data_IF_969316060987
#
_entry.id   IF_969316060987
#
_cell.length_a   1.000
_cell.length_b   1.000
_cell.length_c   1.000
_cell.angle_alpha   90.00
_cell.angle_beta   90.00
_cell.angle_gamma   90.00
#
_symmetry.space_group_name_H-M   'P 1'
#
loop_
_entity.id
_entity.type
_entity.pdbx_description
1 polymer ?
#
# COMPACT_ATOMS: atom_id res chain seq x y z
N UNK A 1 -15.85 -23.22 -41.33
CA UNK A 1 -16.22 -21.53 -41.43
C UNK A 1 -15.99 -20.64 -40.93
N UNK A 2 -14.89 -21.18 -39.60
CA UNK A 2 -14.20 -19.78 -38.79
C UNK A 2 -13.59 -19.01 -39.19
N UNK A 3 -12.45 -19.32 -40.22
CA UNK A 3 -11.62 -18.33 -40.48
C UNK A 3 -11.78 -17.13 -41.57
N UNK A 4 -12.58 -16.96 -41.99
CA UNK A 4 -13.36 -16.02 -43.03
C UNK A 4 -13.64 -15.24 -41.75
N UNK A 5 -14.82 -15.52 -40.84
CA UNK A 5 -15.57 -14.90 -40.10
C UNK A 5 -14.53 -14.58 -39.13
N UNK A 6 -13.73 -14.46 -38.59
CA UNK A 6 -12.33 -13.96 -37.76
C UNK A 6 -11.35 -12.89 -38.49
N UNK A 7 -11.47 -13.25 -40.11
CA UNK A 7 -10.80 -12.46 -40.99
C UNK A 7 -11.17 -11.19 -41.21
N UNK A 8 -12.63 -11.28 -41.25
CA UNK A 8 -13.69 -10.14 -41.08
C UNK A 8 -13.50 -9.31 -40.05
N UNK A 9 -13.44 -9.49 -38.78
CA UNK A 9 -13.71 -9.31 -37.17
C UNK A 9 -11.75 -8.77 -37.34
N UNK A 10 -11.22 -9.26 -37.84
CA UNK A 10 -9.68 -8.72 -37.53
C UNK A 10 -9.53 -7.25 -37.94
N UNK A 11 -10.49 -7.43 -39.52
CA UNK A 11 -10.08 -5.86 -40.12
C UNK A 11 -11.36 -4.60 -39.65
N UNK A 12 -12.12 -4.88 -38.62
CA UNK A 12 -12.65 -4.04 -38.07
C UNK A 12 -12.12 -3.24 -37.25
N UNK A 13 -11.95 -1.84 -37.43
CA UNK A 13 -10.28 -0.85 -36.84
C UNK A 13 -10.98 -0.93 -34.88
N UNK A 14 -12.68 -1.36 -34.63
CA UNK A 14 -12.40 -1.28 -32.91
C UNK A 14 -12.43 -2.43 -32.68
N UNK A 15 -11.59 -3.70 -33.32
CA UNK A 15 -11.73 -4.92 -33.26
C UNK A 15 -9.98 -4.87 -32.90
N UNK A 16 -9.41 -4.35 -33.67
CA UNK A 16 -8.08 -4.25 -34.14
C UNK A 16 -7.30 -3.07 -32.68
N UNK A 17 -8.22 -2.35 -32.33
CA UNK A 17 -7.83 -1.14 -31.35
C UNK A 17 -8.36 -2.47 -29.54
N UNK A 18 -9.18 -2.53 -29.88
CA UNK A 18 -9.25 -3.63 -28.61
C UNK A 18 -8.12 -4.29 -28.26
N UNK A 19 -8.07 -5.21 -29.10
CA UNK A 19 -6.85 -6.30 -29.05
C UNK A 19 -5.51 -5.55 -29.16
N UNK A 20 -5.52 -4.59 -29.35
CA UNK A 20 -3.73 -4.07 -28.75
C UNK A 20 -3.79 -3.32 -27.49
N UNK A 21 -5.10 -3.01 -26.59
CA UNK A 21 -5.38 -1.93 -25.70
C UNK A 21 -4.88 -3.81 -24.58
N UNK A 22 -5.27 -4.69 -24.23
CA UNK A 22 -5.19 -5.92 -24.25
C UNK A 22 -3.93 -6.40 -24.13
N UNK A 23 -3.54 -6.74 -25.43
CA UNK A 23 -2.01 -7.24 -25.31
C UNK A 23 -0.68 -6.15 -24.53
N UNK A 24 -1.30 -5.05 -24.72
CA UNK A 24 0.13 -3.83 -24.46
C UNK A 24 -0.19 -3.71 -22.67
N UNK A 25 -1.26 -4.04 -22.09
CA UNK A 25 -1.63 -4.42 -20.70
C UNK A 25 -0.75 -5.21 -19.80
N UNK A 26 -1.18 -6.80 -20.82
CA UNK A 26 -0.66 -7.69 -20.06
C UNK A 26 0.73 -7.75 -20.84
N UNK A 27 1.23 -7.04 -21.52
CA UNK A 27 2.97 -6.68 -21.62
C UNK A 27 3.43 -6.01 -20.25
N UNK A 28 2.64 -4.55 -20.40
CA UNK A 28 3.38 -4.37 -18.77
C UNK A 28 2.86 -4.85 -17.76
N UNK A 29 1.47 -5.45 -17.20
CA UNK A 29 1.57 -6.08 -16.29
C UNK A 29 2.47 -7.15 -15.90
N UNK A 30 3.26 -8.05 -17.03
CA UNK A 30 4.29 -9.16 -16.91
C UNK A 30 5.38 -8.47 -16.67
N UNK A 31 5.71 -7.27 -16.90
CA UNK A 31 7.25 -6.54 -16.75
C UNK A 31 7.13 -6.26 -15.17
N UNK A 32 6.22 -5.79 -14.84
CA UNK A 32 5.45 -5.17 -13.52
C UNK A 32 5.71 -6.23 -12.43
N UNK A 33 5.34 -7.47 -12.95
CA UNK A 33 5.60 -8.49 -12.02
C UNK A 33 6.40 -9.60 -11.62
N UNK A 34 7.34 -9.53 -12.95
CA UNK A 34 8.98 -9.50 -13.12
C UNK A 34 9.79 -9.00 -12.16
N UNK A 35 9.66 -7.61 -12.12
CA UNK A 35 10.18 -6.33 -11.50
C UNK A 35 9.96 -6.92 -9.92
N UNK A 36 8.99 -6.61 -9.58
CA UNK A 36 7.99 -7.40 -8.18
C UNK A 36 8.40 -8.62 -7.71
N UNK A 37 8.70 -9.71 -8.62
CA UNK A 37 9.62 -10.84 -7.67
C UNK A 37 10.75 -10.51 -7.31
N UNK A 38 11.73 -10.29 -8.32
CA UNK A 38 13.25 -10.11 -8.23
C UNK A 38 13.20 -8.59 -7.20
N UNK A 39 12.41 -7.77 -6.87
CA UNK A 39 12.59 -6.65 -5.63
C UNK A 39 12.30 -7.88 -4.37
N UNK A 40 10.97 -9.09 -4.52
CA UNK A 40 10.83 -9.49 -2.83
C UNK A 40 12.07 -10.66 -3.17
N UNK A 41 12.53 -11.40 -3.77
CA UNK A 41 13.43 -11.85 -3.41
C UNK A 41 15.08 -11.62 -3.55
N UNK A 42 15.40 -10.08 -3.43
CA UNK A 42 16.55 -9.56 -2.77
C UNK A 42 16.11 -8.99 -1.57
N UNK A 43 14.76 -8.31 -1.41
CA UNK A 43 14.43 -8.23 0.22
C UNK A 43 14.19 -8.98 1.03
N UNK A 44 13.72 -10.22 0.75
CA UNK A 44 13.91 -12.05 1.34
C UNK A 44 15.28 -12.08 2.00
N UNK A 45 16.37 -12.20 0.66
CA UNK A 45 17.88 -12.44 0.81
C UNK A 45 18.35 -11.44 1.95
N UNK A 46 18.00 -10.56 1.34
CA UNK A 46 18.91 -8.80 2.30
C UNK A 46 17.98 -9.34 3.78
N UNK A 47 16.80 -9.52 4.32
CA UNK A 47 16.67 -9.61 5.44
C UNK A 47 17.24 -11.20 6.11
N UNK A 48 17.03 -12.13 5.74
CA UNK A 48 17.36 -13.61 6.37
C UNK A 48 18.23 -13.25 6.90
N UNK A 49 20.06 -12.48 5.85
CA UNK A 49 21.16 -12.38 6.52
C UNK A 49 20.98 -12.11 7.81
N UNK A 50 19.92 -10.73 7.26
CA UNK A 50 19.96 -9.82 8.71
C UNK A 50 19.36 -10.54 10.19
N UNK A 51 18.63 -11.45 9.97
CA UNK A 51 17.62 -12.36 11.34
C UNK A 51 19.10 -12.56 11.27
N UNK A 52 19.41 -13.91 10.74
CA UNK A 52 20.65 -14.74 11.04
C UNK A 52 21.81 -14.47 12.03
N UNK A 53 22.37 -12.97 11.29
CA UNK A 53 23.05 -11.98 12.60
C UNK A 53 22.62 -11.94 13.79
N UNK A 54 21.18 -11.56 13.88
CA UNK A 54 20.90 -11.51 15.02
C UNK A 54 20.94 -12.70 15.89
N UNK A 55 20.05 -13.70 15.33
CA UNK A 55 19.97 -14.68 15.76
C UNK A 55 21.75 -15.41 16.44
N UNK A 56 22.90 -14.91 16.08
CA UNK A 56 23.84 -15.46 15.86
C UNK A 56 24.72 -14.90 17.59
N UNK A 57 23.85 -13.13 17.35
CA UNK A 57 24.12 -12.53 18.43
C UNK A 57 23.67 -12.59 19.57
N UNK A 58 22.39 -13.71 19.67
CA UNK A 58 21.54 -14.18 21.27
C UNK A 58 20.67 -13.10 21.25
N UNK A 59 20.18 -11.84 20.15
CA UNK A 59 18.90 -11.38 20.29
C UNK A 59 17.77 -12.34 19.89
N UNK A 60 16.67 -12.33 20.70
CA UNK A 60 15.37 -13.12 20.55
C UNK A 60 14.44 -12.31 20.54
N UNK A 61 14.40 -10.84 20.55
CA UNK A 61 13.67 -10.10 20.55
C UNK A 61 12.63 -9.64 19.43
N UNK A 62 13.14 -9.87 18.22
CA UNK A 62 12.36 -10.15 16.94
C UNK A 62 11.38 -11.21 16.76
N UNK A 63 11.57 -12.20 17.78
CA UNK A 63 10.54 -14.02 17.63
C UNK A 63 9.91 -13.72 18.44
N UNK A 64 8.51 -13.14 18.32
CA UNK A 64 7.35 -13.68 18.88
C UNK A 64 7.49 -14.72 19.43
N UNK A 65 7.21 -15.34 20.53
CA UNK A 65 6.77 -16.48 20.93
C UNK A 65 7.95 -17.75 20.79
N UNK A 66 9.09 -18.10 20.71
CA UNK A 66 10.05 -18.62 20.74
C UNK A 66 10.28 -19.67 21.94
N UNK A 67 9.02 -19.71 23.00
CA UNK A 67 9.07 -20.68 23.92
C UNK A 67 7.28 -21.47 23.42
N UNK A 68 6.53 -21.07 22.82
CA UNK A 68 5.60 -21.29 23.28
C UNK A 68 5.71 -22.99 21.71
N UNK A 69 6.58 -22.83 21.05
CA UNK A 69 5.92 -23.63 19.82
C UNK A 69 7.20 -25.29 20.11
N UNK A 70 6.47 -26.07 20.24
CA UNK A 70 7.29 -27.55 20.80
C UNK A 70 8.36 -27.72 19.80
N UNK A 71 9.45 -28.34 20.41
CA UNK A 71 10.95 -28.68 19.13
C UNK A 71 10.23 -29.88 18.09
N UNK A 72 9.66 -30.45 18.19
CA UNK A 72 8.81 -31.24 16.82
C UNK A 72 8.02 -30.22 15.78
N UNK A 73 7.64 -29.47 16.45
CA UNK A 73 6.83 -28.49 15.65
C UNK A 73 7.97 -27.79 14.67
N UNK A 74 8.80 -27.09 15.36
CA UNK A 74 9.86 -26.29 14.51
C UNK A 74 10.93 -26.99 13.90
N UNK A 75 11.22 -28.31 14.27
CA UNK A 75 11.63 -29.15 12.88
C UNK A 75 11.01 -29.30 11.90
N UNK A 76 9.77 -29.34 12.23
CA UNK A 76 9.06 -29.81 10.77
C UNK A 76 8.86 -28.55 10.11
N UNK A 77 8.83 -27.56 10.80
CA UNK A 77 8.43 -26.18 9.64
C UNK A 77 9.79 -25.89 9.18
N UNK A 78 10.70 -26.33 9.67
CA UNK A 78 12.30 -26.40 9.16
C UNK A 78 12.22 -27.02 7.92
N UNK A 79 11.97 -27.86 7.72
CA UNK A 79 12.01 -29.24 6.89
C UNK A 79 10.79 -28.46 5.90
N UNK A 80 9.85 -28.61 5.67
CA UNK A 80 8.60 -27.44 4.82
C UNK A 80 8.91 -26.20 4.71
N UNK A 81 9.71 -25.36 4.94
CA UNK A 81 9.99 -24.11 4.60
C UNK A 81 10.52 -23.97 3.04
N UNK A 82 11.89 -24.47 3.03
CA UNK A 82 12.38 -24.53 1.43
C UNK A 82 10.91 -24.64 0.47
N UNK A 83 10.21 -25.63 0.34
CA UNK A 83 9.12 -25.86 -0.30
C UNK A 83 7.88 -24.83 -0.37
N UNK A 84 7.30 -24.33 0.95
CA UNK A 84 6.48 -22.86 1.27
C UNK A 84 7.09 -21.92 0.19
N UNK A 85 8.43 -21.76 0.68
CA UNK A 85 9.30 -20.48 0.01
C UNK A 85 8.95 -20.50 -1.67
N UNK A 86 9.19 -21.57 -2.17
CA UNK A 86 9.06 -21.99 -3.84
C UNK A 86 7.90 -20.91 -4.24
N UNK A 87 7.31 -21.90 -3.13
CA UNK A 87 5.80 -22.24 -3.84
C UNK A 87 4.80 -20.81 -3.64
N UNK A 88 4.75 -20.16 -2.78
CA UNK A 88 4.87 -18.72 -2.34
C UNK A 88 5.11 -17.55 -3.42
N UNK A 89 6.63 -17.80 -3.74
CA UNK A 89 7.01 -16.74 -4.43
C UNK A 89 6.61 -17.09 -6.07
N UNK A 90 6.25 -18.21 -6.75
CA UNK A 90 5.87 -18.43 -7.87
C UNK A 90 4.11 -18.21 -8.01
N UNK A 91 3.45 -18.53 -6.86
CA UNK A 91 2.30 -18.25 -6.90
C UNK A 91 2.24 -16.11 -6.60
N UNK A 92 2.99 -15.64 -5.74
CA UNK A 92 2.95 -14.12 -5.91
C UNK A 92 3.14 -13.26 -7.55
N UNK A 93 4.01 -14.18 -8.44
CA UNK A 93 3.93 -13.77 -9.47
C UNK A 93 2.85 -13.81 -10.15
N UNK A 94 2.17 -14.68 -10.44
CA UNK A 94 0.97 -15.51 -11.19
C UNK A 94 0.17 -14.32 -10.31
N UNK A 95 -0.61 -14.42 -8.94
CA UNK A 95 -1.15 -13.27 -9.08
C UNK A 95 -0.93 -12.02 -9.03
N UNK A 96 0.33 -11.66 -9.20
CA UNK A 96 0.88 -9.94 -9.43
C UNK A 96 0.29 -9.47 -11.08
N UNK A 97 0.67 -10.25 -11.73
CA UNK A 97 0.52 -10.28 -12.86
C UNK A 97 -1.12 -10.47 -13.23
N UNK A 98 -2.16 -11.36 -12.78
CA UNK A 98 -3.34 -11.26 -13.11
C UNK A 98 -4.10 -9.63 -12.51
N UNK A 99 -3.57 -9.64 -11.09
CA UNK A 99 -4.36 -8.29 -10.53
C UNK A 99 -3.77 -6.87 -11.42
N UNK A 100 -2.62 -7.01 -11.44
CA UNK A 100 -2.06 -5.81 -12.32
C UNK A 100 -2.54 -5.93 -14.11
N UNK A 101 -2.61 -6.92 -14.21
CA UNK A 101 -3.07 -6.97 -15.91
C UNK A 101 -4.65 -6.30 -15.48
N UNK A 102 -5.31 -7.11 -14.75
CA UNK A 102 -7.06 -6.70 -14.76
C UNK A 102 -6.63 -5.53 -14.38
N UNK A 103 -6.60 -4.73 -13.74
CA UNK A 103 -6.01 -3.07 -13.52
C UNK A 103 -5.80 -2.33 -14.26
N UNK A 104 -4.90 -2.71 -15.25
CA UNK A 104 -4.26 -2.22 -16.36
C UNK A 104 -5.52 -2.45 -17.44
N UNK A 105 -5.82 -3.15 -17.59
CA UNK A 105 -7.08 -3.60 -18.47
C UNK A 105 -7.94 -2.32 -18.52
N UNK A 106 -9.11 -2.45 -17.11
CA UNK A 106 -10.08 -1.60 -16.44
C UNK A 106 -9.71 -0.39 -16.94
N UNK A 107 -8.44 -0.08 -16.29
CA UNK A 107 -8.13 1.77 -16.26
C UNK A 107 -7.65 2.42 -17.87
N UNK A 108 -7.03 1.03 -19.26
CA UNK A 108 -6.87 1.69 -20.10
C UNK A 108 -8.06 1.95 -20.74
N UNK A 109 -9.09 0.96 -20.51
CA UNK A 109 -10.46 0.71 -21.20
C UNK A 109 -11.08 2.08 -21.37
N UNK A 110 -11.30 2.38 -19.43
CA UNK A 110 -11.70 3.50 -19.25
C UNK A 110 -11.03 4.89 -19.91
N UNK A 111 -9.89 5.15 -20.13
CA UNK A 111 -9.47 6.39 -20.29
C UNK A 111 -9.74 6.34 -22.41
N UNK A 112 -10.12 5.01 -22.65
CA UNK A 112 -9.85 5.60 -24.22
C UNK A 112 -11.10 5.64 -24.79
N UNK A 113 -11.94 5.06 -23.56
CA UNK A 113 -13.41 5.19 -23.50
C UNK A 113 -13.69 6.83 -23.62
N UNK A 114 -13.05 7.52 -22.59
CA UNK A 114 -13.19 9.35 -22.51
C UNK A 114 -12.57 9.73 -23.70
N UNK A 115 -11.46 9.23 -24.58
CA UNK A 115 -10.25 9.95 -25.70
C UNK A 115 -11.54 9.58 -26.33
N UNK A 116 -12.42 8.76 -26.72
CA UNK A 116 -13.11 8.53 -28.02
C UNK A 116 -14.24 9.62 -27.93
N UNK A 117 -15.04 9.59 -26.60
CA UNK A 117 -15.87 10.76 -26.73
C UNK A 117 -15.46 11.99 -26.27
N UNK A 118 -14.15 12.51 -26.31
CA UNK A 118 -13.63 13.82 -26.49
C UNK A 118 -14.31 14.84 -25.43
N UNK A 119 -14.57 13.54 -24.24
CA UNK A 119 -14.55 13.88 -22.74
C UNK A 119 -13.83 13.83 -21.42
N UNK A 120 -12.18 13.85 -22.14
CA UNK A 120 -10.68 13.98 -21.32
C UNK A 120 -10.68 14.79 -20.46
N UNK A 121 -10.92 16.21 -21.05
CA UNK A 121 -11.37 17.45 -19.78
C UNK A 121 -11.83 17.27 -18.48
N UNK A 122 -12.87 16.52 -18.56
CA UNK A 122 -14.47 16.13 -17.34
C UNK A 122 -13.49 15.09 -16.68
N UNK A 123 -12.74 14.15 -17.45
CA UNK A 123 -11.81 13.54 -16.43
C UNK A 123 -11.02 13.84 -15.35
N UNK A 124 -10.18 14.48 -16.05
CA UNK A 124 -8.70 15.57 -15.83
C UNK A 124 -10.06 16.63 -14.56
N UNK A 125 -10.85 17.47 -14.36
CA UNK A 125 -11.79 17.99 -13.91
C UNK A 125 -12.29 17.26 -12.64
N UNK A 126 -12.74 16.19 -12.77
CA UNK A 126 -12.94 15.41 -11.48
C UNK A 126 -11.77 14.83 -10.83
N UNK A 127 -11.01 14.37 -11.51
CA UNK A 127 -9.78 14.10 -10.89
C UNK A 127 -8.66 15.56 -9.75
N UNK A 128 -9.37 16.89 -10.36
CA UNK A 128 -8.51 17.67 -9.62
C UNK A 128 -9.76 18.28 -8.54
N UNK A 129 -10.68 18.05 -8.70
CA UNK A 129 -11.94 18.18 -7.75
C UNK A 129 -11.89 17.32 -6.38
N UNK A 130 -11.68 16.12 -6.66
CA UNK A 130 -11.26 14.77 -5.28
C UNK A 130 -9.94 14.97 -5.09
N UNK A 131 -8.98 15.74 -6.13
CA UNK A 131 -7.69 15.70 -5.59
C UNK A 131 -7.68 16.54 -4.39
N UNK A 132 -8.17 17.89 -4.66
CA UNK A 132 -8.11 19.37 -4.06
C UNK A 132 -8.93 18.93 -2.63
N UNK A 133 -9.93 18.01 -1.96
CA UNK A 133 -10.08 17.63 -0.73
C UNK A 133 -8.75 17.08 0.22
N UNK A 134 -7.84 16.42 -0.21
CA UNK A 134 -7.32 15.55 0.68
C UNK A 134 -6.33 16.54 0.86
N UNK A 135 -5.90 17.34 0.00
CA UNK A 135 -4.70 18.63 0.13
C UNK A 135 -5.34 19.85 0.84
N UNK A 136 -6.25 20.18 0.78
CA UNK A 136 -6.93 21.22 1.82
C UNK A 136 -7.25 20.70 3.34
N UNK A 137 -7.41 19.34 3.26
CA UNK A 137 -6.89 18.80 4.61
C UNK A 137 -5.84 18.48 5.34
N UNK A 138 -4.84 18.14 4.62
CA UNK A 138 -3.06 18.56 4.90
C UNK A 138 -2.82 20.17 5.58
N UNK A 139 -3.65 21.02 4.43
CA UNK A 139 -2.82 22.32 4.68
C UNK A 139 -3.88 23.19 5.87
N UNK A 140 -4.67 22.19 6.10
CA UNK A 140 -5.52 22.59 8.03
C UNK A 140 -4.55 22.05 8.41
N UNK A 141 -4.37 20.96 8.49
CA UNK A 141 -3.14 19.99 9.78
C UNK A 141 -1.78 20.77 10.08
N UNK A 142 -1.46 21.10 8.92
CA UNK A 142 0.02 21.83 8.79
C UNK A 142 -0.49 23.47 9.80
N UNK A 143 -1.52 23.93 9.35
CA UNK A 143 -1.89 25.43 9.90
C UNK A 143 -1.98 25.26 11.38
N UNK A 144 -2.91 24.27 11.98
CA UNK A 144 -3.08 23.73 13.04
C UNK A 144 -2.21 23.29 14.03
N UNK A 145 -0.65 22.66 13.36
CA UNK A 145 0.33 21.75 13.95
C UNK A 145 1.34 23.56 14.11
N UNK A 146 1.24 24.63 13.27
CA UNK A 146 1.57 25.49 13.34
C UNK A 146 1.26 27.05 14.54
N UNK A 147 -0.31 26.59 14.52
CA UNK A 147 -1.02 27.11 15.60
C UNK A 147 -0.53 26.95 17.18
N UNK A 148 -0.87 25.51 17.09
CA UNK A 148 -0.69 24.85 18.20
C UNK A 148 0.98 24.94 18.79
N UNK A 149 1.86 24.98 17.79
CA UNK A 149 3.15 25.36 18.71
C UNK A 149 3.41 26.51 18.75
N UNK A 150 2.39 27.97 18.33
CA UNK A 150 2.88 29.00 18.30
C UNK A 150 2.14 29.92 19.70
N UNK A 151 0.72 29.29 19.56
CA UNK A 151 -0.27 29.97 20.31
C UNK A 151 -0.97 28.69 21.58
N UNK A 152 -1.13 27.51 21.30
CA UNK A 152 -1.33 26.91 22.57
C UNK A 152 -0.34 26.21 23.47
N UNK A 153 0.57 25.34 23.06
CA UNK A 153 1.75 25.06 23.86
C UNK A 153 2.29 26.21 25.04
N UNK A 154 2.77 25.94 26.07
CA UNK A 154 3.42 26.83 26.97
C UNK A 154 4.46 26.90 26.40
N UNK A 155 4.99 28.28 27.32
CA UNK A 155 6.71 28.61 26.88
C UNK A 155 7.45 27.63 27.45
N UNK A 156 8.42 27.54 26.84
CA UNK A 156 9.78 26.56 27.54
C UNK A 156 10.11 26.93 28.87
N UNK A 157 10.02 26.33 30.10
CA UNK A 157 10.16 26.33 31.43
C UNK A 157 12.11 26.61 31.20
N UNK A 158 12.67 26.31 30.56
CA UNK A 158 14.19 26.89 30.32
C UNK A 158 14.29 26.61 29.17
N UNK A 159 15.56 27.57 28.59
CA UNK A 159 15.81 27.49 27.93
C UNK A 159 17.04 26.37 26.95
N UNK A 160 17.06 25.68 27.40
CA UNK A 160 18.33 24.54 27.54
C UNK A 160 16.68 23.43 26.81
N UNK A 161 15.96 23.52 27.05
CA UNK A 161 15.01 22.44 26.78
C UNK A 161 14.42 22.67 24.81
N UNK A 162 14.84 21.33 24.66
CA UNK A 162 14.66 21.36 22.72
C UNK A 162 12.99 21.20 22.68
N UNK A 163 12.08 20.91 23.53
CA UNK A 163 10.30 21.12 23.17
C UNK A 163 9.77 22.13 24.13
N UNK A 164 8.61 22.49 24.08
CA UNK A 164 7.72 22.89 24.60
C UNK A 164 7.30 22.04 25.72
N UNK A 165 7.08 22.27 26.59
CA UNK A 165 6.05 21.38 27.49
C UNK A 165 4.96 20.96 26.77
N UNK A 166 4.63 19.75 27.49
CA UNK A 166 2.85 19.59 27.08
C UNK A 166 1.93 19.41 27.50
N UNK A 167 1.58 21.05 28.04
CA UNK A 167 0.94 22.26 28.80
C UNK A 167 0.53 22.86 27.54
N UNK A 168 -1.30 23.58 27.94
CA UNK A 168 -1.91 24.45 27.18
C UNK A 168 -1.79 25.72 28.08
N UNK A 169 -1.42 26.85 27.28
CA UNK A 169 -1.30 27.99 27.89
C UNK A 169 -2.50 28.89 27.70
N UNK A 170 -3.38 28.72 26.54
CA UNK A 170 -5.06 28.64 26.29
C UNK A 170 -6.11 28.01 26.14
N UNK A 171 -6.62 27.51 27.12
CA UNK A 171 -7.73 26.51 27.38
C UNK A 171 -8.69 26.72 26.66
N UNK A 172 -9.48 27.53 26.73
CA UNK A 172 -10.46 28.48 26.14
C UNK A 172 -10.24 28.21 24.59
N UNK A 173 -9.40 29.26 24.27
CA UNK A 173 -9.05 28.95 22.84
C UNK A 173 -8.46 27.65 21.77
N UNK A 174 -8.07 26.41 22.53
CA UNK A 174 -7.66 25.63 22.45
C UNK A 174 -9.30 24.58 22.47
N UNK A 175 -10.51 25.11 23.25
CA UNK A 175 -11.44 24.35 23.03
C UNK A 175 -12.61 24.81 21.96
N UNK A 176 -12.15 26.39 21.69
CA UNK A 176 -12.97 26.68 20.28
C UNK A 176 -12.55 26.14 18.84
N UNK A 177 -11.19 26.36 18.84
CA UNK A 177 -10.07 25.67 17.66
C UNK A 177 -10.61 23.64 17.75
N UNK A 178 -10.95 23.16 19.20
CA UNK A 178 -10.79 21.74 19.09
C UNK A 178 -12.65 21.34 18.13
N UNK A 179 -13.38 22.74 18.50
CA UNK A 179 -14.86 22.22 17.82
C UNK A 179 -14.67 22.37 16.27
N UNK A 180 -14.11 23.71 16.36
CA UNK A 180 -13.96 23.84 14.47
C UNK A 180 -13.43 22.96 14.18
N UNK A 181 -12.28 22.43 14.27
CA UNK A 181 -10.98 20.78 13.96
C UNK A 181 -12.03 20.08 14.07
N UNK A 182 -12.92 19.65 14.49
CA UNK A 182 -13.77 18.18 14.70
C UNK A 182 -14.41 18.12 13.44
N UNK A 183 -14.89 19.41 12.55
CA UNK A 183 -15.59 19.01 11.28
C UNK A 183 -14.93 19.04 10.34
N UNK A 184 -13.77 19.72 10.36
CA UNK A 184 -12.76 19.51 9.19
C UNK A 184 -11.93 17.95 9.58
N UNK A 185 -11.51 17.52 10.39
CA UNK A 185 -11.04 16.52 11.07
C UNK A 185 -11.63 15.08 10.40
N UNK A 186 -13.33 15.04 10.72
CA UNK A 186 -14.43 14.05 10.15
C UNK A 186 -14.33 14.40 8.78
N UNK A 187 -14.30 15.26 8.27
CA UNK A 187 -13.76 14.86 6.23
C UNK A 187 -12.49 14.56 6.40
N UNK A 188 -11.21 15.06 6.19
CA UNK A 188 -10.13 14.68 6.41
C UNK A 188 -10.14 12.98 6.79
N UNK A 189 -10.74 12.78 7.88
CA UNK A 189 -10.74 11.17 8.35
C UNK A 189 -11.18 9.96 7.22
N UNK A 190 -12.08 10.22 6.91
CA UNK A 190 -12.60 9.69 5.69
C UNK A 190 -11.47 9.13 4.61
N UNK A 191 -10.90 10.24 3.97
CA UNK A 191 -9.63 10.16 3.37
C UNK A 191 -8.24 9.73 3.92
N UNK A 192 -8.04 9.68 5.07
CA UNK A 192 -7.11 8.70 5.83
C UNK A 192 -7.82 7.45 6.13
N UNK A 193 -8.85 7.12 6.60
CA UNK A 193 -9.23 5.35 6.50
C UNK A 193 -9.19 4.90 4.90
N UNK A 194 -9.41 5.81 4.23
CA UNK A 194 -9.13 4.88 2.55
C UNK A 194 -7.79 5.29 2.18
N UNK A 195 -6.69 6.05 2.65
CA UNK A 195 -5.35 5.81 2.34
C UNK A 195 -4.76 4.62 2.85
N UNK A 196 -5.71 4.11 4.77
CA UNK A 196 -4.83 3.16 5.24
C UNK A 196 -5.47 1.75 4.50
N UNK A 197 -6.73 1.81 3.65
CA UNK A 197 -7.10 0.35 3.40
C UNK A 197 -5.97 0.58 1.67
N UNK A 198 -6.32 1.67 1.03
CA UNK A 198 -5.35 1.62 -0.01
C UNK A 198 -3.64 0.66 0.30
N UNK A 199 -3.03 1.60 1.37
CA UNK A 199 -1.78 1.33 1.55
C UNK A 199 -2.29 -0.17 2.16
N UNK A 200 -2.62 -0.50 3.26
CA UNK A 200 -2.68 -2.04 3.88
C UNK A 200 -2.91 -3.16 2.90
N UNK A 201 -3.75 -2.54 1.89
CA UNK A 201 -3.54 -3.95 0.35
C UNK A 201 -2.45 -3.65 -0.34
N UNK A 202 -1.84 -2.86 -0.72
CA UNK A 202 -0.49 -2.56 -1.40
C UNK A 202 0.33 -3.49 -0.55
N UNK A 203 0.56 -2.95 0.52
CA UNK A 203 1.29 -3.82 1.59
C UNK A 203 1.16 -5.38 1.50
N UNK A 204 0.50 -5.53 2.02
CA UNK A 204 -0.18 -6.89 2.10
C UNK A 204 -0.03 -7.39 0.56
N UNK A 205 -0.52 -7.27 -0.27
CA UNK A 205 0.14 -7.75 -1.91
C UNK A 205 1.43 -7.59 -1.83
N UNK A 206 2.36 -6.74 -1.85
CA UNK A 206 3.61 -6.53 -2.27
C UNK A 206 4.43 -7.95 -1.12
N UNK A 207 3.41 -8.14 0.13
CA UNK A 207 4.15 -9.20 1.13
C UNK A 207 3.89 -10.30 1.18
N UNK A 208 2.73 -10.62 0.15
CA UNK A 208 2.42 -11.73 0.09
C UNK A 208 3.35 -13.55 -0.83
N UNK A 209 4.59 -12.69 -0.95
CA UNK A 209 5.68 -13.47 -2.07
C UNK A 209 6.32 -14.00 -0.63
N UNK A 210 6.35 -13.46 0.25
CA UNK A 210 7.62 -12.94 1.20
C UNK A 210 7.32 -14.12 2.42
N UNK A 211 8.11 -15.18 3.19
CA UNK A 211 7.54 -15.48 4.40
C UNK A 211 8.73 -15.05 5.38
N UNK A 212 9.03 -13.76 5.30
CA UNK A 212 10.06 -12.96 6.53
C UNK A 212 8.94 -12.32 6.91
N UNK A 213 7.97 -11.92 6.66
CA UNK A 213 7.08 -11.12 7.89
C UNK A 213 5.77 -11.44 7.45
N UNK A 214 5.12 -11.87 8.55
CA UNK A 214 3.19 -11.68 8.89
C UNK A 214 2.67 -11.05 8.39
N UNK A 215 1.60 -11.19 7.41
CA UNK A 215 0.26 -10.21 6.73
C UNK A 215 0.08 -9.90 7.65
N UNK A 216 -0.42 -10.43 9.18
CA UNK A 216 -1.77 -10.22 9.88
C UNK A 216 -0.60 -9.14 10.89
N UNK A 217 -1.64 -8.41 12.27
CA UNK A 217 -0.63 -7.90 13.04
C UNK A 217 -0.10 -8.58 13.96
N UNK A 218 0.22 -7.99 14.75
CA UNK A 218 1.45 -8.52 16.12
C UNK A 218 0.33 -9.45 16.55
N UNK A 219 -0.55 -9.12 17.05
CA UNK A 219 -1.52 -10.13 18.09
C UNK A 219 -1.92 -11.07 17.29
N UNK A 220 -2.46 -11.38 15.90
CA UNK A 220 -2.92 -12.36 15.17
C UNK A 220 -1.83 -13.09 14.32
N UNK A 221 -0.49 -13.03 14.73
CA UNK A 221 0.30 -13.43 14.07
C UNK A 221 0.66 -15.08 13.88
N UNK A 222 0.30 -15.82 15.19
CA UNK A 222 -0.08 -16.78 15.60
C UNK A 222 -0.63 -18.04 14.49
N UNK A 223 -1.94 -16.85 13.68
CA UNK A 223 -2.22 -17.83 12.45
C UNK A 223 -1.83 -17.60 11.39
N UNK A 224 -0.99 -16.87 11.16
CA UNK A 224 -0.34 -17.16 10.00
C UNK A 224 0.21 -18.19 9.71
N UNK A 225 0.33 -19.28 8.35
CA UNK A 225 0.65 -20.42 8.22
C UNK A 225 1.85 -20.78 8.05
#
# INVERSE_FOLDING_TARGET
>A
MDNRMFNILSKCPIYSEGYNIIIASLSLSLIVAVFQSLFNITMFARNYRYHMLKFYQGDKDFVSDWKIYSSSSNLTSSVNFVGYAIIYTVWCFVLSFLAVGIILIVARVIIYMFYKFNKIGILIRWFFVVLSFPLLGQLFRLLMFLLSKKCLLQRKLQETDKEHPLNVDNRKLFEVLSYFYLYLSLTGGIFSCLRRFILSAAFGFFSLGRLDKSIYSRDVQKFDG
#
